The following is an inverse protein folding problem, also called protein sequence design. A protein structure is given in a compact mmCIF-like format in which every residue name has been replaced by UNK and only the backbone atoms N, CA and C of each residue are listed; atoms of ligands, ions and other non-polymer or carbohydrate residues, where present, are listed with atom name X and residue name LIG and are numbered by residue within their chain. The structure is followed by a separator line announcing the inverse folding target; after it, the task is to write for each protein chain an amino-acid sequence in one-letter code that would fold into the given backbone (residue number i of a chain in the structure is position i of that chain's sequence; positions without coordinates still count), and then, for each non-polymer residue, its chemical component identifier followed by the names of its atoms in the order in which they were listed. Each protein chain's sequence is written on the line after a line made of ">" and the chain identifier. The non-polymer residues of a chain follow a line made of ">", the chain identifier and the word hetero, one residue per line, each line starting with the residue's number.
data_IF_174152602361
#
_entry.id   IF_174152602361
#
_cell.length_a   1.000
_cell.length_b   1.000
_cell.length_c   1.000
_cell.angle_alpha   90.00
_cell.angle_beta   90.00
_cell.angle_gamma   90.00
#
_symmetry.space_group_name_H-M   'P 1'
#
loop_
_entity.id
_entity.type
_entity.pdbx_description
1 polymer ?
#
# COMPACT_ATOMS: atom_id res chain seq x y z
N UNK A 1 2.14 -1.42 2.03
CA UNK A 1 2.56 -2.74 2.59
C UNK A 1 3.29 -3.46 1.73
N UNK A 2 4.43 -3.98 2.32
CA UNK A 2 5.32 -5.56 1.93
C UNK A 2 5.56 -6.33 2.98
N UNK A 3 5.16 -7.91 2.87
CA UNK A 3 4.88 -8.58 4.22
C UNK A 3 4.63 -8.13 5.35
N UNK A 4 5.28 -8.46 6.29
CA UNK A 4 5.53 -7.66 7.69
C UNK A 4 5.30 -6.44 8.03
N UNK A 5 5.38 -5.25 6.65
CA UNK A 5 4.80 -4.01 6.94
C UNK A 5 3.15 -3.58 7.40
N UNK A 6 2.16 -4.77 7.31
CA UNK A 6 0.94 -4.50 7.39
C UNK A 6 0.96 -3.54 8.54
N UNK A 7 1.80 -3.97 9.75
CA UNK A 7 0.91 -3.49 11.04
C UNK A 7 1.21 -2.36 11.38
N UNK A 8 2.57 -1.41 10.67
CA UNK A 8 2.33 0.02 10.48
C UNK A 8 1.26 0.49 9.73
N UNK A 9 0.96 0.02 8.37
CA UNK A 9 -0.34 0.61 7.60
C UNK A 9 -1.36 0.25 8.23
N UNK A 10 -1.87 -0.94 8.92
CA UNK A 10 -3.12 -1.09 9.47
C UNK A 10 -3.40 -0.24 11.19
N UNK A 11 -2.51 0.24 11.33
CA UNK A 11 -2.24 1.09 12.40
C UNK A 11 -2.95 2.42 12.06
N UNK A 12 -2.30 3.46 11.08
CA UNK A 12 -2.28 4.30 10.09
C UNK A 12 -3.78 4.37 9.45
N UNK A 13 -4.24 3.39 8.97
CA UNK A 13 -5.67 3.04 8.79
C UNK A 13 -6.82 3.18 9.15
N UNK A 14 -6.44 2.26 10.62
CA UNK A 14 -7.72 2.87 11.59
C UNK A 14 -7.76 3.91 12.30
N UNK A 15 -6.73 4.43 12.32
CA UNK A 15 -6.68 5.95 12.86
C UNK A 15 -7.20 6.71 12.18
N UNK A 16 -6.49 6.89 10.62
CA UNK A 16 -6.80 7.87 9.81
C UNK A 16 -8.52 7.89 9.57
N UNK A 17 -8.94 6.27 9.41
CA UNK A 17 -10.55 6.22 9.35
C UNK A 17 -11.58 6.85 10.61
N UNK A 18 -10.98 6.28 11.72
CA UNK A 18 -11.56 6.84 13.24
C UNK A 18 -11.77 8.44 13.36
N UNK A 19 -10.18 8.85 12.56
CA UNK A 19 -10.58 10.46 12.45
C UNK A 19 -11.39 11.12 11.35
N UNK A 20 -11.08 10.62 10.52
CA UNK A 20 -12.29 10.70 9.14
C UNK A 20 -12.61 9.52 8.36
N UNK A 21 -14.08 9.18 8.53
CA UNK A 21 -14.80 7.67 8.00
C UNK A 21 -14.96 7.85 6.64
N UNK A 22 -14.63 9.11 5.88
CA UNK A 22 -14.79 9.04 4.50
C UNK A 22 -13.30 9.62 3.99
N UNK A 23 -11.99 9.30 4.50
CA UNK A 23 -10.96 9.80 4.05
C UNK A 23 -10.96 9.22 2.88
N UNK A 24 -10.12 9.39 1.67
CA UNK A 24 -10.01 8.69 0.05
C UNK A 24 -8.78 7.67 0.96
N UNK A 25 -8.36 6.51 1.11
CA UNK A 25 -7.49 5.81 1.18
C UNK A 25 -7.29 4.73 0.30
N UNK A 26 -6.29 4.17 -0.45
CA UNK A 26 -6.03 3.49 -0.75
C UNK A 26 -4.79 2.73 -0.26
N UNK A 27 -5.15 1.24 -0.19
CA UNK A 27 -3.93 0.36 0.66
C UNK A 27 -3.81 -0.58 -0.61
N UNK A 28 -2.27 -0.78 -0.88
CA UNK A 28 -1.41 -2.01 -1.62
C UNK A 28 -1.28 -2.78 -0.35
N UNK A 29 -1.13 -4.08 -0.60
CA UNK A 29 -0.45 -4.58 0.43
C UNK A 29 -0.14 -5.97 -0.25
N UNK A 30 1.29 -5.71 -0.32
CA UNK A 30 2.43 -7.19 -1.40
C UNK A 30 2.59 -8.54 -0.56
N UNK A 31 2.37 -9.34 -1.08
CA UNK A 31 2.70 -11.14 -0.18
C UNK A 31 3.42 -11.78 -1.41
N UNK A 32 3.83 -12.35 -1.03
CA UNK A 32 4.64 -13.55 -1.87
C UNK A 32 3.73 -14.42 -2.63
N UNK A 33 2.44 -14.62 -1.62
CA UNK A 33 1.69 -15.95 -1.79
C UNK A 33 -0.03 -15.58 -1.04
N UNK A 34 -1.25 -15.76 -1.38
CA UNK A 34 -1.91 -15.28 -0.83
C UNK A 34 -2.52 -15.37 0.53
N UNK A 35 -1.96 -16.57 1.15
CA UNK A 35 -1.94 -16.76 2.57
C UNK A 35 -0.94 -15.90 3.19
N UNK A 36 -0.11 -15.15 2.70
CA UNK A 36 0.61 -14.16 3.49
C UNK A 36 -0.01 -13.10 3.66
N UNK A 37 -1.38 -12.72 3.02
CA UNK A 37 -2.35 -11.62 3.51
C UNK A 37 -3.24 -11.83 4.03
N UNK A 38 -2.47 -11.96 5.56
CA UNK A 38 -3.33 -12.98 6.34
C UNK A 38 -4.36 -12.48 6.74
N UNK A 39 -4.65 -10.85 6.77
CA UNK A 39 -5.93 -10.48 7.71
C UNK A 39 -6.92 -9.27 6.06
N UNK A 40 -6.59 -9.89 4.58
CA UNK A 40 -7.00 -9.35 3.55
C UNK A 40 -8.97 -9.30 4.04
N UNK A 41 -9.42 -10.84 4.39
CA UNK A 41 -10.65 -10.45 4.82
C UNK A 41 -11.32 -9.58 5.80
N UNK A 42 -10.60 -9.16 6.31
CA UNK A 42 -10.52 -8.27 7.44
C UNK A 42 -10.65 -6.67 6.79
N UNK A 43 -9.89 -6.55 6.16
CA UNK A 43 -9.63 -5.42 5.43
C UNK A 43 -10.34 -5.26 4.27
N UNK A 44 -11.33 -6.13 3.82
CA UNK A 44 -12.33 -6.21 2.71
C UNK A 44 -13.84 -6.28 3.54
N UNK A 45 -13.62 -6.43 4.32
CA UNK A 45 -14.94 -6.01 5.25
C UNK A 45 -14.93 -4.70 5.92
N UNK A 46 -13.87 -4.89 6.07
CA UNK A 46 -13.68 -2.93 6.81
C UNK A 46 -13.82 -1.78 5.68
N UNK A 47 -13.76 -2.21 4.06
CA UNK A 47 -13.97 -1.54 3.35
C UNK A 47 -15.35 -1.41 2.63
N UNK A 48 -16.47 -2.42 2.72
CA UNK A 48 -17.47 -2.31 3.00
C UNK A 48 -18.40 -1.06 3.82
N UNK A 49 -17.99 -1.30 4.72
CA UNK A 49 -18.23 0.20 5.74
C UNK A 49 -17.48 1.85 5.36
N UNK A 50 -16.36 1.96 4.47
CA UNK A 50 -15.81 2.95 3.85
C UNK A 50 -15.80 2.86 2.66
N UNK A 51 -16.04 3.72 1.59
CA UNK A 51 -16.55 3.40 0.60
C UNK A 51 -15.09 3.86 -0.44
N UNK A 52 -14.95 5.10 0.46
CA UNK A 52 -13.99 5.77 0.24
C UNK A 52 -12.10 4.85 0.25
N UNK A 53 -12.71 3.95 0.74
CA UNK A 53 -11.31 2.81 1.44
C UNK A 53 -11.46 1.57 -0.08
N UNK A 54 -9.89 1.87 -0.56
CA UNK A 54 -10.09 0.35 -1.53
C UNK A 54 -8.56 -0.15 -0.96
N UNK A 55 -8.95 -1.51 -1.10
CA UNK A 55 -8.01 -2.44 -0.93
C UNK A 55 -7.28 -2.93 -2.25
N UNK A 56 -6.31 -3.11 -2.25
CA UNK A 56 -5.46 -3.47 -3.69
C UNK A 56 -4.43 -5.25 -3.06
N UNK A 57 -5.32 -6.00 -2.89
CA UNK A 57 -3.93 -7.31 -2.36
C UNK A 57 -2.95 -7.31 -3.68
N UNK A 58 -1.93 -7.36 -3.62
CA UNK A 58 -1.39 -7.84 -4.64
C UNK A 58 -0.23 -9.08 -4.20
N UNK A 59 -0.20 -10.12 -5.48
CA UNK A 59 0.79 -11.65 -4.90
C UNK A 59 1.65 -11.83 -5.93
N UNK A 60 3.01 -11.93 -5.47
CA UNK A 60 4.01 -12.41 -6.30
C UNK A 60 3.66 -13.99 -7.22
N UNK A 61 3.26 -14.69 -6.17
CA UNK A 61 3.16 -16.02 -7.11
C UNK A 61 1.47 -16.50 -6.79
N UNK A 62 0.77 -15.80 -7.35
CA UNK A 62 -0.92 -16.81 -7.25
C UNK A 62 -0.94 -17.70 -7.26
N UNK A 63 -2.11 -18.22 -6.79
CA UNK A 63 -2.87 -19.97 -7.23
C UNK A 63 -3.84 -19.62 -8.37
N UNK A 64 -3.92 -20.73 -8.70
CA UNK A 64 -4.75 -20.84 -9.48
C UNK A 64 -6.40 -20.33 -9.38
N UNK A 65 -7.26 -19.14 -10.22
CA UNK A 65 -8.44 -18.51 -9.38
C UNK A 65 -8.04 -17.29 -8.46
N UNK A 66 -6.62 -17.21 -8.35
CA UNK A 66 -6.58 -15.49 -7.73
C UNK A 66 -7.11 -14.38 -8.52
N UNK A 67 -8.13 -13.35 -7.98
CA UNK A 67 -8.63 -12.40 -8.14
C UNK A 67 -8.10 -10.87 -7.67
N UNK A 68 -7.27 -10.88 -7.28
CA UNK A 68 -6.62 -9.69 -6.65
C UNK A 68 -5.26 -9.70 -7.53
N UNK A 69 -4.21 -8.69 -7.66
CA UNK A 69 -3.66 -8.01 -8.86
C UNK A 69 -2.36 -9.03 -8.46
N UNK A 70 -1.44 -9.69 -9.88
CA UNK A 70 -0.37 -10.42 -9.83
C UNK A 70 1.17 -9.07 -9.49
N UNK A 71 2.29 -9.71 -9.23
CA UNK A 71 3.41 -8.68 -9.14
C UNK A 71 3.85 -8.09 -7.89
N UNK A 72 4.28 -7.05 -7.94
CA UNK A 72 5.03 -6.27 -6.98
C UNK A 72 3.68 -5.23 -6.92
N UNK A 73 3.85 -4.15 -5.67
CA UNK A 73 3.34 -3.61 -4.95
C UNK A 73 3.69 -1.78 -6.00
N UNK A 74 4.87 -2.08 -5.98
CA UNK A 74 5.04 -0.44 -6.91
C UNK A 74 4.98 -0.33 -8.43
N UNK A 75 4.81 -1.86 -8.69
CA UNK A 75 4.19 -1.86 -10.02
C UNK A 75 2.90 -1.78 -10.08
N UNK A 76 2.11 -2.18 -9.25
CA UNK A 76 0.78 -1.78 -9.00
C UNK A 76 0.00 -0.29 -8.80
N UNK A 77 0.49 0.62 -8.20
CA UNK A 77 0.85 1.99 -7.45
C UNK A 77 1.09 2.17 -9.10
N UNK A 78 2.16 2.53 -9.75
CA UNK A 78 2.39 2.93 -11.16
C UNK A 78 1.73 3.02 -12.24
N UNK A 79 0.97 1.42 -12.16
CA UNK A 79 -0.37 1.24 -12.98
C UNK A 79 -1.36 1.99 -12.99
N UNK A 80 -1.81 2.33 -11.14
CA UNK A 80 -3.30 3.07 -10.97
C UNK A 80 -3.08 4.60 -11.39
N UNK A 81 -2.13 5.01 -11.08
CA UNK A 81 -1.69 6.29 -11.01
C UNK A 81 -0.75 6.92 -11.65
N UNK A 82 -1.47 7.87 -12.62
CA UNK A 82 -0.80 9.24 -13.35
C UNK A 82 0.45 10.21 -13.08
N UNK A 83 0.02 10.24 -11.56
CA UNK A 83 0.70 10.94 -10.85
C UNK A 83 0.68 11.17 -9.58
N UNK A 84 1.48 11.34 -8.34
CA UNK A 84 1.25 11.03 -7.30
C UNK A 84 1.64 12.12 -6.10
N UNK A 85 1.32 13.63 -6.90
CA UNK A 85 1.92 14.73 -6.29
C UNK A 85 0.88 15.28 -5.15
N UNK A 86 -0.37 14.51 -5.52
CA UNK A 86 -1.15 15.14 -4.41
C UNK A 86 -1.45 14.17 -3.16
N UNK A 87 -0.81 13.21 -3.19
CA UNK A 87 -1.01 12.52 -2.18
C UNK A 87 0.25 12.07 -1.08
N UNK A 88 -0.04 11.70 0.11
CA UNK A 88 0.45 11.36 1.47
C UNK A 88 0.74 10.16 0.84
N UNK A 89 2.16 9.53 0.93
CA UNK A 89 2.59 8.07 1.07
C UNK A 89 3.30 7.46 2.13
N UNK A 90 2.53 6.50 2.95
CA UNK A 90 3.23 5.81 4.12
C UNK A 90 3.42 3.98 3.42
N UNK A 91 4.84 3.90 3.74
CA UNK A 91 5.53 3.13 3.41
C UNK A 91 5.88 2.22 4.57
N UNK A 92 5.57 0.65 4.68
CA UNK A 92 6.29 -0.07 5.30
C UNK A 92 6.38 -1.73 4.31
N UNK A 93 7.79 -2.32 5.13
CA UNK A 93 8.23 -3.62 4.43
C UNK A 93 9.94 -3.24 4.54
N UNK A 94 10.35 -3.93 3.59
CA UNK A 94 12.07 -4.07 3.37
C UNK A 94 12.22 -2.43 3.02
N UNK A 95 13.47 -2.12 3.97
CA UNK A 95 13.91 -0.98 3.49
C UNK A 95 14.36 -0.66 1.79
N UNK A 96 14.75 -1.60 1.28
CA UNK A 96 15.46 -2.09 -1.06
C UNK A 96 13.67 -0.91 -0.70
N UNK A 97 12.84 -2.19 -0.95
CA UNK A 97 11.86 -1.81 -1.18
C UNK A 97 11.16 -0.35 -1.33
N UNK A 98 11.34 0.18 -0.17
CA UNK A 98 11.10 1.05 0.38
C UNK A 98 12.20 2.87 -0.44
N UNK A 99 12.76 2.34 -0.55
CA UNK A 99 13.98 3.27 -1.26
C UNK A 99 13.75 3.52 -2.77
N UNK A 100 13.33 1.88 -3.20
CA UNK A 100 13.09 1.88 -4.81
C UNK A 100 11.94 2.52 -5.11
N UNK A 101 11.10 2.67 -4.28
CA UNK A 101 9.39 3.07 -4.07
C UNK A 101 9.69 4.84 -4.09
N UNK A 102 10.77 5.40 -3.10
CA UNK A 102 10.71 6.49 -3.26
C UNK A 102 11.33 7.50 -4.40
N UNK A 103 12.07 6.27 -5.08
CA UNK A 103 13.02 6.92 -6.18
C UNK A 103 12.21 7.13 -6.99
N UNK A 104 11.19 6.06 -7.63
CA UNK A 104 10.74 5.49 -8.61
C UNK A 104 9.38 6.52 -8.72
N UNK A 105 8.50 6.79 -7.79
CA UNK A 105 7.52 7.44 -7.23
C UNK A 105 7.91 9.04 -7.83
N UNK A 106 8.91 9.45 -7.07
CA UNK A 106 9.11 10.85 -7.19
C UNK A 106 9.49 10.71 -8.73
N UNK A 107 10.34 10.28 -9.04
CA UNK A 107 10.67 10.46 -10.68
C UNK A 107 9.93 9.75 -11.56
N UNK A 108 9.21 8.99 -11.63
CA UNK A 108 8.17 8.78 -12.69
C UNK A 108 6.98 9.07 -12.89
N UNK A 109 6.24 9.85 -10.82
CA UNK A 109 5.07 10.05 -11.03
C UNK A 109 5.04 11.59 -9.94
N UNK A 110 5.90 12.17 -9.99
CA UNK A 110 5.75 13.29 -9.09
C UNK A 110 5.81 13.37 -8.09
N UNK A 111 5.80 11.94 -7.08
CA UNK A 111 5.72 12.17 -5.80
C UNK A 111 6.39 13.09 -5.07
N UNK A 112 5.99 13.87 -3.82
CA UNK A 112 6.39 14.72 -3.33
C UNK A 112 7.48 14.01 -2.60
N UNK A 113 8.63 14.53 -2.11
CA UNK A 113 9.83 13.21 -1.26
C UNK A 113 9.37 14.10 0.46
N UNK A 114 8.69 15.23 0.54
CA UNK A 114 7.99 15.45 1.93
C UNK A 114 6.90 14.75 2.43
N UNK A 115 6.20 14.58 1.44
CA UNK A 115 5.07 14.21 1.64
C UNK A 115 4.79 12.08 1.36
N UNK A 116 6.69 11.73 1.26
CA UNK A 116 6.97 10.15 1.24
C UNK A 116 7.08 9.47 3.20
N UNK A 117 6.33 8.72 3.92
CA UNK A 117 6.68 8.58 4.99
C UNK A 117 6.58 7.33 5.38
N UNK A 118 8.15 6.89 6.08
CA UNK A 118 8.09 5.66 6.58
C UNK A 118 10.01 5.24 7.12
N UNK A 119 9.44 4.39 8.05
CA UNK A 119 10.68 3.63 8.88
C UNK A 119 11.85 3.93 8.17
N UNK A 120 11.95 3.36 6.88
CA UNK A 120 13.29 3.18 6.23
C UNK A 120 14.06 4.74 5.73
N UNK A 121 13.20 5.87 6.14
CA UNK A 121 13.48 7.15 5.39
C UNK A 121 14.49 7.37 6.54
N UNK A 122 14.39 6.85 7.87
CA UNK A 122 15.17 7.68 8.54
C UNK A 122 16.33 7.06 8.74
N UNK A 123 16.88 5.97 7.81
CA UNK A 123 17.95 5.34 7.77
C UNK A 123 19.10 5.05 6.62
N UNK A 124 18.21 5.50 5.44
CA UNK A 124 18.96 5.99 4.26
C UNK A 124 18.85 7.15 3.71
#
# INVERSE_FOLDING_TARGET
>A
AGGTGFSYVRSILLTALARNPARDVTIYWGGREEKHLYDLSELEALSVNHPNLRIEPVVEQPEEGWRGRTGTVLTAVLQDYGTLAGHDIYIAGRFEMAKIARDLFCHERNAREDRLFGDAFAFI
#
